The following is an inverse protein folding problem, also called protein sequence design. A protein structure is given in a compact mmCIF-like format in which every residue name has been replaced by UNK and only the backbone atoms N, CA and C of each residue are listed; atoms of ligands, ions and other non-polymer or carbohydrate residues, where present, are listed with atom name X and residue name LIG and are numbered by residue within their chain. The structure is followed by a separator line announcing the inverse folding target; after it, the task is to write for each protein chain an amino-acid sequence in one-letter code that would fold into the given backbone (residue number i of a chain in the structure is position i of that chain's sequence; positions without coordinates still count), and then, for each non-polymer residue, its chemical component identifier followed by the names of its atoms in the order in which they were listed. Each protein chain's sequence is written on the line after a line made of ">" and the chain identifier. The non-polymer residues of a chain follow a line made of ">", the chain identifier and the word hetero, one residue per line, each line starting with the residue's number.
data_IF_306551531142
#
_entry.id   IF_306551531142
#
_cell.length_a   1.000
_cell.length_b   1.000
_cell.length_c   1.000
_cell.angle_alpha   90.00
_cell.angle_beta   90.00
_cell.angle_gamma   90.00
#
_symmetry.space_group_name_H-M   'P 1'
#
loop_
_entity.id
_entity.type
_entity.pdbx_description
1 polymer ?
#
# COMPACT_ATOMS: atom_id res chain seq x y z
N UNK A 1 -12.10 -42.96 -61.25
CA UNK A 1 -13.16 -43.85 -60.88
C UNK A 1 -13.49 -44.56 -60.12
N UNK A 2 -14.37 -44.45 -59.04
CA UNK A 2 -15.18 -45.01 -58.09
C UNK A 2 -15.00 -44.08 -56.94
N UNK A 3 -16.16 -43.25 -56.54
CA UNK A 3 -16.72 -42.26 -55.15
C UNK A 3 -16.72 -43.54 -54.30
N UNK A 4 -16.18 -43.26 -53.13
CA UNK A 4 -16.79 -43.73 -52.14
C UNK A 4 -16.75 -42.26 -50.95
N UNK A 5 -18.29 -42.43 -50.77
CA UNK A 5 -18.87 -41.82 -49.34
C UNK A 5 -18.31 -42.37 -48.21
N UNK A 6 -18.01 -41.41 -47.40
CA UNK A 6 -18.24 -41.82 -45.91
C UNK A 6 -19.06 -41.07 -45.26
N UNK A 7 -19.41 -41.73 -44.70
CA UNK A 7 -21.28 -41.61 -43.26
C UNK A 7 -20.30 -41.23 -42.01
N UNK A 8 -20.03 -39.98 -41.90
CA UNK A 8 -20.00 -39.63 -39.86
C UNK A 8 -21.49 -39.71 -39.09
N UNK A 9 -20.99 -40.77 -38.14
CA UNK A 9 -22.06 -40.98 -37.50
C UNK A 9 -21.17 -39.95 -36.20
N UNK A 10 -22.66 -39.02 -35.93
CA UNK A 10 -21.70 -38.23 -34.77
C UNK A 10 -22.63 -38.47 -33.78
N UNK A 11 -21.98 -39.76 -32.32
CA UNK A 11 -22.09 -39.61 -31.25
C UNK A 11 -22.07 -38.57 -30.42
N UNK A 12 -23.01 -37.83 -29.68
CA UNK A 12 -22.87 -36.76 -28.30
C UNK A 12 -23.40 -37.67 -27.03
N UNK A 13 -21.89 -37.77 -26.61
CA UNK A 13 -21.94 -37.86 -25.26
C UNK A 13 -22.23 -36.80 -24.44
N UNK A 14 -23.19 -36.51 -23.90
CA UNK A 14 -23.38 -35.54 -23.01
C UNK A 14 -22.33 -35.49 -21.89
N UNK A 15 -21.20 -35.13 -21.84
CA UNK A 15 -20.35 -35.05 -20.03
C UNK A 15 -20.77 -34.48 -19.19
N UNK A 16 -21.25 -34.65 -18.32
CA UNK A 16 -22.20 -33.00 -16.95
C UNK A 16 -20.51 -33.22 -16.39
N UNK A 17 -19.95 -32.36 -16.78
CA UNK A 17 -18.77 -32.10 -15.93
C UNK A 17 -18.87 -31.03 -14.76
N UNK A 18 -19.35 -31.59 -13.36
CA UNK A 18 -20.06 -31.13 -11.88
C UNK A 18 -18.58 -29.93 -12.10
N UNK A 19 -18.42 -28.82 -12.38
CA UNK A 19 -17.57 -27.82 -12.22
C UNK A 19 -18.30 -27.80 -10.18
N UNK A 20 -17.00 -28.09 -9.25
CA UNK A 20 -17.00 -27.40 -8.26
C UNK A 20 -16.54 -26.23 -8.06
N UNK A 21 -17.61 -25.03 -7.79
CA UNK A 21 -17.09 -23.43 -7.56
C UNK A 21 -16.35 -23.63 -6.43
N UNK A 22 -15.69 -22.78 -6.66
CA UNK A 22 -14.49 -21.87 -5.47
C UNK A 22 -15.52 -20.87 -5.25
N UNK A 23 -15.93 -21.17 -3.66
CA UNK A 23 -16.65 -20.15 -3.27
C UNK A 23 -15.76 -18.76 -2.82
N UNK A 24 -15.76 -18.23 -3.79
CA UNK A 24 -14.87 -17.30 -3.46
C UNK A 24 -15.87 -15.77 -2.57
N UNK A 25 -15.42 -15.68 -1.35
CA UNK A 25 -16.22 -14.68 -0.94
C UNK A 25 -16.67 -13.34 -1.33
N UNK A 26 -17.83 -13.45 -2.29
CA UNK A 26 -19.02 -12.49 -3.41
C UNK A 26 -19.78 -13.02 -2.71
N UNK A 27 -20.54 -11.92 -1.97
CA UNK A 27 -22.16 -12.26 -1.68
C UNK A 27 -22.62 -11.88 -3.43
N UNK A 28 -23.10 -12.94 -3.94
CA UNK A 28 -24.05 -13.16 -5.08
C UNK A 28 -25.39 -12.37 -4.91
N UNK A 29 -25.14 -10.87 -5.24
CA UNK A 29 -26.67 -10.25 -5.25
C UNK A 29 -26.72 -10.06 -6.46
N UNK A 30 -28.55 -10.17 -6.87
CA UNK A 30 -28.99 -9.80 -8.46
C UNK A 30 -29.00 -8.70 -8.21
N UNK A 31 -29.39 -8.47 -9.83
CA UNK A 31 -29.11 -7.24 -10.34
C UNK A 31 -30.02 -6.05 -9.47
N UNK A 32 -30.84 -6.24 -8.97
CA UNK A 32 -31.76 -5.62 -7.98
C UNK A 32 -30.91 -4.73 -6.75
N UNK A 33 -29.97 -5.73 -6.59
CA UNK A 33 -29.22 -5.35 -5.23
C UNK A 33 -27.92 -4.28 -5.46
N UNK A 34 -27.72 -3.99 -6.60
CA UNK A 34 -26.55 -2.94 -7.14
C UNK A 34 -26.74 -1.99 -6.74
N UNK A 35 -28.39 -1.24 -6.71
CA UNK A 35 -28.12 0.25 -6.31
C UNK A 35 -28.45 0.33 -4.71
N UNK A 36 -28.64 -0.68 -3.87
CA UNK A 36 -28.54 -0.83 -2.62
C UNK A 36 -26.76 -0.70 -1.99
N UNK A 37 -26.09 -0.64 -3.05
CA UNK A 37 -24.58 -1.31 -2.18
C UNK A 37 -23.97 -0.17 -2.24
N UNK A 38 -24.41 1.42 -2.51
CA UNK A 38 -23.72 2.32 -2.14
C UNK A 38 -23.79 2.77 -0.86
N UNK A 39 -24.26 2.55 0.24
CA UNK A 39 -24.80 2.57 1.51
C UNK A 39 -23.62 2.61 2.14
N UNK A 40 -23.00 3.11 3.23
CA UNK A 40 -22.21 2.91 4.08
C UNK A 40 -22.59 2.00 5.29
N UNK A 41 -21.85 0.90 5.14
CA UNK A 41 -22.00 -0.68 5.94
C UNK A 41 -21.14 -1.04 6.54
N UNK A 42 -21.39 -1.22 8.41
CA UNK A 42 -20.47 -1.85 9.61
C UNK A 42 -19.72 -3.03 8.48
N UNK A 43 -18.63 -3.07 9.18
CA UNK A 43 -17.57 -4.74 8.60
C UNK A 43 -16.91 -4.80 9.84
N UNK A 44 -17.21 -6.44 9.73
CA UNK A 44 -16.01 -7.16 10.71
C UNK A 44 -15.11 -7.97 9.94
N UNK A 45 -14.24 -8.65 10.47
CA UNK A 45 -13.43 -8.96 10.26
C UNK A 45 -13.93 -10.14 10.95
N UNK A 46 -13.64 -11.10 9.75
CA UNK A 46 -14.03 -13.05 10.18
C UNK A 46 -13.19 -13.84 9.60
N UNK A 47 -12.48 -14.46 9.61
CA UNK A 47 -11.75 -15.27 8.63
C UNK A 47 -11.79 -16.85 9.37
N UNK A 48 -12.88 -17.39 8.42
CA UNK A 48 -13.03 -19.37 9.15
C UNK A 48 -12.03 -19.84 9.10
N UNK A 49 -11.64 -20.72 10.26
CA UNK A 49 -10.90 -21.13 11.25
C UNK A 49 -10.29 -22.21 9.90
N UNK A 50 -11.00 -22.81 9.04
CA UNK A 50 -10.38 -24.04 8.10
C UNK A 50 -9.33 -23.22 6.98
N UNK A 51 -9.45 -21.88 6.96
CA UNK A 51 -8.47 -21.06 5.98
C UNK A 51 -7.42 -20.76 7.38
N UNK A 52 -7.66 -20.67 7.96
CA UNK A 52 -6.67 -20.50 9.11
C UNK A 52 -5.68 -21.94 8.92
N UNK A 53 -6.27 -22.68 9.06
CA UNK A 53 -5.99 -24.34 9.42
C UNK A 53 -5.51 -24.52 7.83
N UNK A 54 -5.69 -24.66 6.68
CA UNK A 54 -4.95 -24.61 5.06
C UNK A 54 -3.82 -23.88 5.46
N UNK A 55 -3.48 -22.21 5.77
CA UNK A 55 -2.21 -21.60 6.15
C UNK A 55 -1.64 -22.68 6.53
N UNK A 56 -1.63 -23.04 7.90
CA UNK A 56 -0.40 -23.73 8.83
C UNK A 56 -0.12 -25.23 7.85
N UNK A 57 -1.10 -25.42 7.37
CA UNK A 57 -0.90 -26.83 6.61
C UNK A 57 0.08 -26.61 5.20
N UNK A 58 -0.50 -25.30 4.68
CA UNK A 58 0.73 -24.71 3.25
C UNK A 58 2.17 -24.54 3.88
N UNK A 59 2.25 -23.79 5.27
CA UNK A 59 3.55 -23.51 5.70
C UNK A 59 4.38 -25.15 5.87
N UNK A 60 3.75 -25.86 6.63
CA UNK A 60 4.16 -27.08 6.60
C UNK A 60 4.93 -28.16 6.01
N UNK A 61 4.11 -27.39 4.22
CA UNK A 61 4.27 -28.36 3.13
C UNK A 61 5.22 -27.39 2.32
N UNK A 62 5.71 -26.67 2.75
CA UNK A 62 6.88 -25.46 2.48
C UNK A 62 7.60 -26.88 1.66
N UNK A 63 8.38 -26.49 0.39
CA UNK A 63 9.28 -26.90 -0.66
C UNK A 63 10.40 -25.76 -0.50
N UNK A 64 11.68 -25.29 0.56
CA UNK A 64 12.69 -24.81 0.28
C UNK A 64 14.04 -24.69 -0.66
N UNK A 65 14.14 -23.76 -0.86
CA UNK A 65 15.36 -23.83 -2.77
C UNK A 65 16.41 -24.17 -1.76
N UNK A 66 17.69 -24.34 -1.98
CA UNK A 66 19.07 -24.54 -1.82
C UNK A 66 19.33 -22.29 -1.04
N UNK A 67 20.44 -22.93 -0.03
CA UNK A 67 20.40 -21.57 -0.07
C UNK A 67 21.07 -20.03 -1.41
N UNK A 68 20.91 -19.29 -0.69
CA UNK A 68 21.68 -18.08 -2.08
C UNK A 68 23.60 -18.40 -1.58
N UNK A 69 24.14 -17.48 -2.37
CA UNK A 69 25.46 -17.99 -2.84
C UNK A 69 26.39 -16.46 -2.23
N UNK A 70 25.76 -15.99 -1.53
CA UNK A 70 26.37 -14.44 -1.11
C UNK A 70 25.78 -14.83 0.31
N UNK A 71 26.77 -13.90 1.00
CA UNK A 71 26.43 -13.58 2.82
C UNK A 71 25.47 -12.65 2.79
N UNK A 72 25.33 -12.09 2.11
CA UNK A 72 24.22 -10.29 2.24
C UNK A 72 22.94 -10.89 1.88
N UNK A 73 21.98 -9.53 1.42
CA UNK A 73 20.81 -9.94 1.09
C UNK A 73 20.69 -9.40 -0.24
N UNK A 74 21.56 -10.03 -1.29
CA UNK A 74 21.77 -8.79 -2.66
C UNK A 74 20.99 -9.93 -3.30
N UNK A 75 20.82 -11.53 -3.19
CA UNK A 75 19.65 -12.24 -3.77
C UNK A 75 18.37 -12.32 -3.12
N UNK A 76 18.28 -11.41 -2.34
CA UNK A 76 16.68 -11.35 -1.89
C UNK A 76 16.43 -12.04 -0.09
N UNK A 77 15.80 -12.29 0.13
CA UNK A 77 15.62 -12.68 1.72
C UNK A 77 16.10 -13.95 1.52
N UNK A 78 17.11 -14.03 2.57
CA UNK A 78 18.43 -15.16 3.69
C UNK A 78 17.37 -16.38 3.88
N UNK A 79 17.67 -17.94 3.14
CA UNK A 79 16.56 -18.76 3.23
C UNK A 79 16.70 -18.95 4.87
N UNK A 80 17.98 -19.22 5.61
CA UNK A 80 17.50 -19.19 7.53
C UNK A 80 16.54 -18.05 7.86
N UNK A 81 16.55 -16.37 7.56
CA UNK A 81 15.61 -16.07 8.10
C UNK A 81 14.54 -16.16 7.80
N UNK A 82 14.56 -16.67 6.37
CA UNK A 82 12.62 -16.68 6.06
C UNK A 82 12.31 -18.00 7.01
N UNK A 83 13.36 -18.95 6.76
CA UNK A 83 12.37 -20.08 7.44
C UNK A 83 12.48 -19.78 9.19
N UNK A 84 13.22 -19.29 9.46
CA UNK A 84 12.95 -18.67 10.78
C UNK A 84 11.33 -18.02 11.16
N UNK A 85 10.92 -16.97 10.26
CA UNK A 85 9.59 -16.33 10.28
C UNK A 85 8.67 -17.38 9.77
N UNK A 86 8.68 -17.67 8.54
CA UNK A 86 7.97 -18.57 8.25
C UNK A 86 7.13 -19.91 9.55
N UNK A 87 8.58 -20.38 10.03
CA UNK A 87 8.41 -21.30 10.98
C UNK A 87 7.51 -20.62 12.24
N UNK A 88 7.98 -19.64 12.90
CA UNK A 88 6.88 -19.07 13.90
C UNK A 88 5.89 -18.53 12.68
N UNK A 89 5.50 -18.29 11.92
CA UNK A 89 4.13 -17.61 11.08
C UNK A 89 3.25 -19.02 11.12
N UNK A 90 3.89 -20.12 11.16
CA UNK A 90 2.99 -21.38 11.41
C UNK A 90 2.65 -21.79 12.85
N UNK A 91 3.22 -21.83 13.84
CA UNK A 91 3.58 -22.40 14.72
C UNK A 91 3.09 -21.32 16.29
N UNK A 92 3.81 -20.41 16.09
CA UNK A 92 3.77 -19.22 17.32
C UNK A 92 2.53 -17.85 16.93
N UNK A 93 2.93 -17.54 15.91
CA UNK A 93 1.95 -16.28 15.23
C UNK A 93 0.27 -17.16 15.70
N UNK A 94 -0.86 -16.39 15.85
CA UNK A 94 -1.96 -16.13 16.07
C UNK A 94 -2.64 -14.77 15.02
N UNK A 95 -3.33 -15.51 13.83
CA UNK A 95 -4.32 -14.17 13.30
C UNK A 95 -5.53 -13.89 13.88
N UNK A 96 -5.95 -14.42 14.63
CA UNK A 96 -6.94 -14.38 16.07
C UNK A 96 -7.09 -12.94 16.78
N UNK A 97 -5.58 -12.49 17.26
CA UNK A 97 -5.26 -11.67 17.71
C UNK A 97 -5.48 -10.34 17.12
N UNK A 98 -4.85 -10.17 15.52
CA UNK A 98 -4.96 -9.29 14.32
C UNK A 98 -6.23 -8.71 14.14
N UNK A 99 -6.73 -9.92 14.09
CA UNK A 99 -8.43 -9.94 14.07
C UNK A 99 -9.14 -9.01 14.92
N UNK A 100 -8.96 -9.67 16.14
CA UNK A 100 -9.21 -8.34 17.51
C UNK A 100 -8.65 -7.44 16.98
N UNK A 101 -7.37 -6.71 16.99
CA UNK A 101 -7.14 -5.99 17.22
C UNK A 101 -7.93 -4.71 15.70
N UNK A 102 -8.05 -5.47 14.74
CA UNK A 102 -8.96 -4.55 13.35
C UNK A 102 -10.10 -4.60 13.98
N UNK A 103 -11.05 -5.45 14.59
CA UNK A 103 -12.20 -5.52 15.43
C UNK A 103 -13.17 -4.36 16.31
N UNK A 104 -11.77 -4.42 17.39
CA UNK A 104 -11.83 -2.77 18.38
C UNK A 104 -11.95 -1.30 17.54
N UNK A 105 -11.81 -1.55 16.30
CA UNK A 105 -11.59 -0.19 15.74
C UNK A 105 -13.23 0.02 14.39
N UNK A 106 -13.69 0.98 14.27
CA UNK A 106 -15.25 1.19 13.58
C UNK A 106 -14.55 1.06 12.19
N UNK A 107 -14.72 -0.27 11.35
CA UNK A 107 -14.50 -0.38 10.30
C UNK A 107 -15.90 -0.32 9.47
N UNK A 108 -16.16 -0.57 8.14
CA UNK A 108 -17.03 0.36 7.24
C UNK A 108 -16.74 -0.28 5.64
N UNK A 109 -17.80 -0.97 5.08
CA UNK A 109 -17.77 -1.04 3.69
C UNK A 109 -18.76 0.14 2.96
N UNK A 110 -18.13 0.74 1.50
CA UNK A 110 -18.62 1.12 1.01
C UNK A 110 -18.36 0.64 -1.02
N UNK A 111 -19.62 0.69 -1.75
CA UNK A 111 -19.18 0.31 -2.79
C UNK A 111 -18.74 1.63 -4.15
N UNK A 112 -17.98 2.10 -4.62
CA UNK A 112 -18.03 2.79 -5.51
C UNK A 112 -17.15 2.87 -6.40
N UNK A 113 -17.90 3.10 -7.96
CA UNK A 113 -17.19 2.89 -9.24
C UNK A 113 -17.32 1.32 -9.41
N UNK A 114 -18.48 0.97 -8.91
CA UNK A 114 -18.62 -0.83 -8.98
C UNK A 114 -17.19 -2.16 -7.61
N UNK A 115 -16.97 -1.17 -7.23
CA UNK A 115 -15.83 -2.12 -6.14
C UNK A 115 -16.05 -1.76 -4.90
N UNK A 116 -16.12 -2.58 -4.38
CA UNK A 116 -16.52 -2.44 -2.76
C UNK A 116 -15.38 -2.10 -1.52
N UNK A 117 -15.29 -0.93 -1.62
CA UNK A 117 -14.20 -0.21 -0.46
C UNK A 117 -14.48 -0.55 0.87
N UNK A 118 -13.31 -0.79 1.41
CA UNK A 118 -13.14 -1.33 2.92
C UNK A 118 -12.52 0.03 3.69
N UNK A 119 -12.83 0.35 4.53
CA UNK A 119 -12.59 1.45 5.08
C UNK A 119 -12.26 1.71 6.74
N UNK A 120 -11.29 2.02 7.53
CA UNK A 120 -11.59 2.12 9.25
C UNK A 120 -11.80 3.36 9.20
N UNK A 121 -12.66 4.01 10.09
CA UNK A 121 -13.36 5.49 9.95
C UNK A 121 -13.48 5.69 11.74
N UNK A 122 -12.73 6.64 12.55
CA UNK A 122 -12.50 6.86 13.47
C UNK A 122 -12.84 8.33 13.40
N UNK A 123 -14.00 8.76 14.40
CA UNK A 123 -13.70 9.87 15.07
C UNK A 123 -13.25 10.66 15.53
N UNK A 124 -12.65 11.75 15.57
CA UNK A 124 -12.40 12.23 16.91
C UNK A 124 -13.49 12.48 18.25
N UNK A 125 -13.30 12.53 19.39
CA UNK A 125 -14.31 12.96 20.42
C UNK A 125 -14.21 14.73 20.54
N UNK A 126 -13.69 15.28 19.60
CA UNK A 126 -13.19 16.73 19.80
C UNK A 126 -13.96 17.28 18.81
N UNK A 127 -15.16 18.40 18.60
CA UNK A 127 -15.85 18.48 17.44
C UNK A 127 -15.24 19.56 16.54
N UNK A 128 -14.11 20.09 16.72
CA UNK A 128 -13.55 21.03 15.49
C UNK A 128 -11.99 19.82 14.96
N UNK A 129 -12.02 18.68 14.84
CA UNK A 129 -11.11 17.97 14.04
C UNK A 129 -11.13 17.58 12.98
N UNK A 130 -9.63 17.78 12.39
CA UNK A 130 -9.92 18.43 10.84
C UNK A 130 -9.89 16.40 10.00
N UNK A 131 -11.04 16.18 9.43
CA UNK A 131 -11.10 15.30 8.80
C UNK A 131 -9.89 15.18 7.99
N UNK A 132 -9.19 13.56 8.09
CA UNK A 132 -7.97 13.51 7.09
C UNK A 132 -8.34 11.92 6.85
N UNK A 133 -7.92 11.68 5.46
CA UNK A 133 -7.60 10.28 5.21
C UNK A 133 -6.31 10.21 4.73
N UNK A 134 -6.03 9.03 4.90
CA UNK A 134 -4.80 8.14 5.12
C UNK A 134 -4.61 7.12 4.21
N UNK A 135 -3.51 7.42 3.26
CA UNK A 135 -3.13 5.97 1.84
C UNK A 135 -2.07 5.52 2.73
N UNK A 136 -2.22 3.80 3.04
CA UNK A 136 -1.50 2.98 2.73
C UNK A 136 -0.96 2.74 1.36
N UNK A 137 0.37 1.79 1.22
CA UNK A 137 1.08 1.38 0.12
C UNK A 137 1.37 -0.13 0.20
N UNK A 138 2.10 -0.25 -0.89
CA UNK A 138 3.01 -1.83 -1.06
C UNK A 138 4.02 -1.91 -0.67
N UNK A 139 4.83 -2.90 -0.13
CA UNK A 139 3.83 -3.91 0.40
C UNK A 139 3.03 -4.20 2.02
N UNK A 140 2.24 -2.90 2.39
CA UNK A 140 1.92 -2.79 3.93
C UNK A 140 0.02 -2.85 3.46
N UNK A 141 -0.33 -1.97 4.61
CA UNK A 141 -1.65 -2.32 4.95
C UNK A 141 -2.79 -0.87 5.50
N UNK A 142 -3.59 -1.07 5.87
CA UNK A 142 -4.03 -0.44 6.83
C UNK A 142 -2.99 -0.63 8.49
N UNK A 143 -2.85 -2.02 8.56
CA UNK A 143 -1.75 -2.11 9.48
C UNK A 143 -0.83 -1.57 9.91
N UNK A 144 -0.06 -0.69 8.81
CA UNK A 144 0.87 -0.35 9.01
C UNK A 144 0.44 1.81 9.49
N UNK A 145 -0.60 1.79 9.51
CA UNK A 145 -1.44 2.80 9.89
C UNK A 145 -2.41 3.01 11.27
N UNK A 146 -2.28 1.79 11.76
CA UNK A 146 -3.55 1.62 13.19
C UNK A 146 -2.25 2.30 14.54
N UNK A 147 -1.20 2.71 15.04
CA UNK A 147 -0.74 2.69 15.28
C UNK A 147 -1.16 4.15 16.05
N UNK A 148 -1.00 4.94 15.00
CA UNK A 148 -1.03 6.08 14.71
C UNK A 148 -2.66 7.14 15.15
N UNK A 149 -3.71 5.86 15.04
CA UNK A 149 -5.39 6.31 15.24
C UNK A 149 -5.49 6.70 16.17
N UNK A 150 -5.24 6.22 17.79
CA UNK A 150 -5.19 6.57 19.05
C UNK A 150 -5.04 8.54 19.00
N UNK A 151 -3.08 8.57 18.55
CA UNK A 151 -2.76 9.74 18.81
C UNK A 151 -3.46 10.93 17.62
N UNK A 152 -3.88 10.53 16.78
CA UNK A 152 -4.35 11.82 16.00
C UNK A 152 -5.65 11.53 16.04
N UNK A 153 -6.54 10.74 16.81
CA UNK A 153 -8.07 11.27 17.07
C UNK A 153 -8.48 11.61 18.87
N UNK A 154 -7.26 11.08 19.56
CA UNK A 154 -7.35 11.44 20.80
C UNK A 154 -5.90 12.49 21.26
N UNK A 155 -5.58 13.35 21.13
CA UNK A 155 -4.32 14.01 21.59
C UNK A 155 -4.01 13.86 22.27
N UNK A 156 -5.04 14.55 23.38
CA UNK A 156 -4.56 14.66 24.46
C UNK A 156 -4.46 13.56 25.77
N UNK A 157 -4.97 12.32 24.85
CA UNK A 157 -4.40 11.21 25.80
C UNK A 157 -3.18 11.01 25.33
N UNK A 158 -2.46 11.76 24.83
CA UNK A 158 -0.57 11.48 23.99
C UNK A 158 -0.04 12.08 24.02
N UNK A 159 -0.21 13.45 24.66
CA UNK A 159 0.73 14.74 25.10
C UNK A 159 0.47 15.94 24.17
N UNK A 160 -0.24 15.71 23.39
CA UNK A 160 -1.13 16.51 22.26
C UNK A 160 -1.95 17.54 22.57
N UNK A 161 -2.28 18.44 22.03
CA UNK A 161 -4.05 19.34 22.22
C UNK A 161 -5.00 19.01 21.53
N UNK A 162 -6.49 19.29 21.98
CA UNK A 162 -7.54 18.97 21.53
C UNK A 162 -7.56 19.53 20.52
N UNK A 163 -7.51 21.17 20.33
CA UNK A 163 -7.64 21.55 18.19
C UNK A 163 -6.39 20.58 17.42
N UNK A 164 -5.64 19.68 17.87
CA UNK A 164 -4.67 18.96 16.85
C UNK A 164 -5.23 17.85 16.48
N UNK A 165 -6.67 17.50 17.00
CA UNK A 165 -7.31 16.39 16.79
C UNK A 165 -7.86 16.06 15.19
N UNK A 166 -7.75 14.79 14.78
CA UNK A 166 -8.20 14.56 13.45
C UNK A 166 -9.48 13.28 13.20
N UNK A 167 -10.11 13.52 12.80
CA UNK A 167 -11.11 12.33 12.25
C UNK A 167 -10.27 11.16 11.50
N UNK A 168 -10.20 10.48 11.12
CA UNK A 168 -9.22 9.72 10.56
C UNK A 168 -9.87 8.50 9.73
N UNK A 169 -9.72 8.04 8.38
CA UNK A 169 -10.56 7.09 7.65
C UNK A 169 -9.25 7.10 6.91
N UNK A 170 -8.85 5.91 6.80
CA UNK A 170 -7.85 4.70 6.43
C UNK A 170 -8.65 3.92 5.03
N UNK A 171 -8.80 3.97 4.01
CA UNK A 171 -9.34 2.99 3.01
C UNK A 171 -8.41 2.25 3.04
N UNK A 172 -8.54 0.29 2.87
CA UNK A 172 -8.13 -0.50 2.06
C UNK A 172 -7.97 0.17 0.30
N UNK A 173 -6.61 0.14 0.15
CA UNK A 173 -6.64 0.60 -1.28
C UNK A 173 -7.32 -0.40 -2.68
N UNK A 174 -8.16 0.24 -3.42
CA UNK A 174 -8.45 -1.39 -3.96
C UNK A 174 -7.77 -2.24 -4.44
N UNK A 175 -7.77 -3.59 -4.55
CA UNK A 175 -7.52 -4.90 -4.66
C UNK A 175 -6.35 -5.29 -3.46
N UNK A 176 -6.64 -4.54 -2.39
CA UNK A 176 -5.71 -4.59 -0.96
C UNK A 176 -6.33 -4.89 -0.09
N UNK A 177 -6.19 -5.98 0.52
CA UNK A 177 -6.82 -6.52 2.42
C UNK A 177 -8.32 -7.00 1.66
N UNK A 178 -9.29 -6.03 2.10
CA UNK A 178 -10.40 -5.98 2.48
C UNK A 178 -11.41 -5.44 1.21
N UNK A 179 -10.68 -4.31 0.71
CA UNK A 179 -11.75 -4.03 -0.13
C UNK A 179 -11.51 -5.02 -1.82
N UNK A 180 -12.90 -4.93 -2.51
CA UNK A 180 -12.87 -5.21 -3.71
C UNK A 180 -11.65 -4.65 -4.56
N UNK A 181 -11.04 -6.51 -5.20
CA UNK A 181 -10.61 -6.52 -6.38
C UNK A 181 -11.09 -6.09 -7.79
N UNK A 182 -10.84 -5.16 -8.31
CA UNK A 182 -10.75 -4.57 -9.75
C UNK A 182 -11.11 -5.38 -10.70
N UNK A 183 -11.92 -5.69 -11.39
CA UNK A 183 -12.40 -6.87 -12.67
C UNK A 183 -12.05 -6.25 -13.75
N UNK A 184 -11.61 -4.51 -13.94
CA UNK A 184 -10.98 -4.43 -15.17
C UNK A 184 -9.95 -3.57 -15.17
N UNK A 185 -9.61 -3.05 -16.25
CA UNK A 185 -8.32 -2.22 -16.38
C UNK A 185 -8.95 -0.48 -15.91
N UNK A 186 -8.22 0.38 -15.53
CA UNK A 186 -8.37 1.87 -15.57
C UNK A 186 -8.35 1.58 -13.82
N UNK A 187 -8.28 1.36 -13.16
CA UNK A 187 -8.36 1.32 -11.33
C UNK A 187 -6.48 2.00 -11.06
N UNK A 188 -5.80 2.55 -11.93
CA UNK A 188 -4.61 3.61 -11.84
C UNK A 188 -4.96 4.42 -10.18
N UNK A 189 -3.78 5.23 -10.15
CA UNK A 189 -4.14 6.22 -8.97
C UNK A 189 -4.89 7.67 -9.03
N UNK A 190 -5.18 7.93 -10.33
CA UNK A 190 -6.12 8.81 -10.38
C UNK A 190 -7.62 8.50 -9.97
N UNK A 191 -8.04 7.04 -10.71
CA UNK A 191 -9.74 6.75 -10.37
C UNK A 191 -9.87 6.63 -9.14
N UNK A 192 -8.62 5.88 -8.50
CA UNK A 192 -8.38 5.80 -6.89
C UNK A 192 -8.99 7.37 -5.87
N UNK A 193 -7.86 8.45 -6.44
CA UNK A 193 -7.99 9.36 -5.98
C UNK A 193 -9.39 10.23 -6.21
N UNK A 194 -10.32 10.03 -7.22
CA UNK A 194 -11.51 10.09 -7.37
C UNK A 194 -12.33 9.06 -6.52
N UNK A 195 -12.11 8.27 -6.08
CA UNK A 195 -12.69 7.31 -4.98
C UNK A 195 -12.68 7.95 -4.23
N UNK A 196 -11.67 8.29 -3.43
CA UNK A 196 -11.30 8.61 -2.21
C UNK A 196 -12.16 10.24 -1.83
N UNK A 197 -12.50 10.81 -2.76
CA UNK A 197 -13.20 12.38 -3.12
C UNK A 197 -14.16 11.85 -2.43
N UNK A 198 -15.07 10.76 -3.07
CA UNK A 198 -16.62 10.34 -3.29
C UNK A 198 -16.65 9.50 -1.76
N UNK A 199 -15.68 9.08 -1.26
CA UNK A 199 -15.64 8.50 0.08
C UNK A 199 -15.79 9.51 1.17
N UNK A 200 -15.01 10.70 0.86
CA UNK A 200 -14.94 11.82 1.91
C UNK A 200 -16.18 12.03 1.92
N UNK A 201 -17.22 12.66 1.01
CA UNK A 201 -18.33 13.24 0.45
C UNK A 201 -19.58 12.24 0.77
N UNK A 202 -19.15 10.83 0.49
CA UNK A 202 -20.20 10.09 1.39
C UNK A 202 -20.37 10.27 3.14
N UNK A 203 -19.12 10.37 3.70
CA UNK A 203 -19.08 10.17 4.97
C UNK A 203 -19.32 12.17 5.86
N UNK A 204 -19.72 12.45 4.50
CA UNK A 204 -20.11 13.90 4.59
C UNK A 204 -19.09 15.08 4.67
N UNK A 205 -18.07 14.96 4.87
CA UNK A 205 -17.27 15.88 4.98
C UNK A 205 -16.68 16.67 3.61
N UNK A 206 -16.83 18.42 3.54
CA UNK A 206 -16.84 18.53 3.01
C UNK A 206 -15.95 20.02 2.74
N UNK A 207 -14.93 19.71 3.87
CA UNK A 207 -13.54 19.68 4.07
C UNK A 207 -12.37 19.03 5.26
N UNK A 208 -11.55 18.62 3.89
CA UNK A 208 -10.35 17.45 4.74
C UNK A 208 -8.97 17.36 4.45
N UNK A 209 -8.07 17.54 4.53
CA UNK A 209 -7.05 17.09 4.21
C UNK A 209 -6.56 15.35 3.35
N UNK A 210 -5.72 15.28 3.01
CA UNK A 210 -5.14 13.87 2.79
C UNK A 210 -3.47 13.92 2.95
N UNK A 211 -3.38 12.45 3.36
CA UNK A 211 -1.98 11.84 3.88
C UNK A 211 -1.64 10.73 2.75
N UNK A 212 -0.21 10.76 2.49
CA UNK A 212 0.25 9.13 1.68
C UNK A 212 1.60 9.37 1.72
N UNK A 213 2.05 7.86 2.00
CA UNK A 213 3.60 7.29 1.84
C UNK A 213 3.09 6.03 0.89
N UNK A 214 4.26 5.72 0.08
CA UNK A 214 4.27 5.00 -1.20
C UNK A 214 3.58 4.93 -2.09
N UNK A 215 2.58 4.21 -2.62
CA UNK A 215 1.00 4.55 -3.59
C UNK A 215 0.60 5.43 -2.77
N UNK A 216 0.49 5.21 -1.52
CA UNK A 216 -0.65 6.51 -0.73
C UNK A 216 -0.15 8.14 -1.37
N UNK A 217 1.14 8.11 -1.09
CA UNK A 217 1.77 9.53 -1.97
C UNK A 217 1.28 10.04 -3.59
N UNK A 218 1.41 8.87 -4.36
CA UNK A 218 1.25 9.07 -6.00
C UNK A 218 -0.31 9.26 -5.77
N UNK A 219 -1.33 8.34 -5.36
CA UNK A 219 -2.73 8.78 -5.23
C UNK A 219 -2.91 9.99 -4.26
N UNK A 220 -2.29 10.48 -3.32
CA UNK A 220 -2.34 11.62 -2.50
C UNK A 220 -2.00 13.22 -3.52
N UNK A 221 -0.88 12.58 -4.50
CA UNK A 221 -0.42 13.50 -5.20
C UNK A 221 -1.62 13.93 -6.75
N UNK A 222 -2.51 12.51 -6.60
CA UNK A 222 -3.25 12.96 -8.04
C UNK A 222 -4.64 12.99 -7.48
N UNK A 223 -4.90 13.04 -5.78
CA UNK A 223 -5.94 13.90 -5.63
C UNK A 223 -5.46 15.54 -5.27
N UNK A 224 -4.23 16.06 -5.20
CA UNK A 224 -3.78 17.56 -4.97
C UNK A 224 -3.75 17.93 -6.74
N UNK A 225 -3.86 17.22 -7.39
CA UNK A 225 -4.05 17.90 -9.05
C UNK A 225 -5.15 18.03 -9.32
N UNK A 226 -6.12 16.89 -9.03
CA UNK A 226 -7.48 17.25 -9.38
C UNK A 226 -8.14 18.27 -8.64
N UNK A 227 -7.69 18.69 -6.98
CA UNK A 227 -8.29 19.39 -6.45
C UNK A 227 -9.63 19.32 -6.21
N UNK A 228 -10.20 18.41 -5.82
CA UNK A 228 -11.88 18.83 -5.28
C UNK A 228 -11.86 19.44 -4.57
N UNK A 229 -13.13 19.88 -4.35
CA UNK A 229 -13.77 21.58 -3.56
C UNK A 229 -13.31 21.59 -2.18
N UNK A 230 -13.29 20.29 -1.79
CA UNK A 230 -13.14 20.01 -0.20
C UNK A 230 -11.91 19.30 0.36
N UNK A 231 -10.81 19.44 -1.01
CA UNK A 231 -9.61 19.17 -0.36
C UNK A 231 -8.94 20.28 0.01
N UNK A 232 -8.32 20.57 1.31
CA UNK A 232 -7.52 21.23 1.97
C UNK A 232 -6.25 21.68 1.55
N UNK A 233 -5.50 20.48 1.71
CA UNK A 233 -4.22 20.31 1.66
C UNK A 233 -3.51 19.05 1.71
N UNK A 234 -2.14 18.58 1.04
CA UNK A 234 -1.56 17.52 1.30
C UNK A 234 -0.62 16.97 2.30
N UNK A 235 -0.54 16.46 2.49
CA UNK A 235 0.82 15.47 3.30
C UNK A 235 1.48 14.69 2.81
N UNK A 236 2.96 14.67 2.43
CA UNK A 236 3.79 13.54 1.67
C UNK A 236 4.77 12.79 2.46
N UNK A 237 4.88 11.46 2.52
CA UNK A 237 6.80 11.30 3.04
C UNK A 237 7.46 10.60 2.08
N UNK A 238 6.46 10.27 1.04
CA UNK A 238 7.60 9.68 -0.19
C UNK A 238 7.31 10.97 -1.16
N UNK A 239 7.37 12.03 -1.77
CA UNK A 239 6.99 12.91 -2.77
C UNK A 239 7.58 12.90 -3.81
N UNK A 240 6.87 13.07 -5.00
CA UNK A 240 7.47 12.89 -6.07
C UNK A 240 8.28 14.18 -6.63
N UNK A 241 9.56 14.39 -6.53
CA UNK A 241 10.11 15.43 -6.22
C UNK A 241 11.68 15.45 -7.44
N UNK A 242 11.47 14.34 -8.09
CA UNK A 242 12.96 14.28 -8.67
C UNK A 242 12.83 14.91 -10.08
N UNK A 243 13.88 16.27 -10.48
CA UNK A 243 14.00 17.02 -12.05
C UNK A 243 13.80 15.82 -12.99
N UNK A 244 13.70 16.21 -14.49
CA UNK A 244 13.58 15.51 -15.48
C UNK A 244 14.83 15.45 -15.58
N UNK A 245 15.78 16.24 -15.38
CA UNK A 245 17.37 15.94 -16.25
C UNK A 245 18.00 14.74 -15.37
N UNK A 246 17.44 14.97 -14.12
CA UNK A 246 18.10 13.21 -12.54
C UNK A 246 17.59 12.65 -12.98
N UNK A 247 15.73 12.08 -13.17
CA UNK A 247 15.20 11.31 -13.52
C UNK A 247 16.07 10.82 -15.44
N UNK A 248 15.59 11.56 -15.98
CA UNK A 248 16.88 11.19 -17.56
C UNK A 248 17.96 10.30 -16.83
N UNK A 249 18.99 10.96 -16.58
CA UNK A 249 20.03 10.34 -16.13
C UNK A 249 20.07 8.88 -15.52
N UNK A 250 19.40 8.71 -14.61
CA UNK A 250 18.76 7.66 -13.49
C UNK A 250 18.50 6.87 -14.29
N UNK A 251 17.26 6.84 -15.39
CA UNK A 251 16.85 6.35 -16.43
C UNK A 251 18.10 5.18 -17.13
N UNK A 252 18.69 6.41 -17.86
CA UNK A 252 19.43 5.82 -19.31
C UNK A 252 21.04 5.51 -18.64
N UNK A 253 20.94 5.33 -16.92
CA UNK A 253 22.26 5.02 -16.41
C UNK A 253 24.00 5.95 -16.61
N UNK A 254 23.55 7.27 -17.16
CA UNK A 254 24.42 8.48 -17.30
C UNK A 254 24.54 8.77 -15.85
N UNK A 255 25.70 9.42 -16.05
CA UNK A 255 26.64 10.67 -14.53
C UNK A 255 25.76 11.35 -14.51
N UNK A 256 25.84 11.58 -12.99
CA UNK A 256 24.87 12.62 -12.12
C UNK A 256 24.81 14.30 -13.30
N UNK A 257 23.92 14.74 -13.55
CA UNK A 257 23.84 16.26 -14.06
C UNK A 257 24.80 16.92 -13.56
N UNK A 258 25.55 17.92 -14.15
CA UNK A 258 26.06 19.26 -13.72
C UNK A 258 25.54 20.17 -12.80
N UNK A 259 26.36 20.52 -11.51
CA UNK A 259 25.69 21.34 -10.98
C UNK A 259 24.70 21.15 -9.72
N UNK A 260 24.52 19.79 -9.38
CA UNK A 260 24.06 18.94 -8.41
C UNK A 260 25.10 19.62 -6.44
N UNK A 261 24.25 19.98 -5.70
CA UNK A 261 24.66 20.33 -4.46
C UNK A 261 25.18 18.91 -3.98
N UNK A 262 25.77 18.74 -3.09
CA UNK A 262 26.69 17.66 -2.41
C UNK A 262 25.44 16.75 -2.12
N UNK A 263 24.44 16.75 -1.38
CA UNK A 263 23.34 16.25 -0.54
C UNK A 263 21.95 16.14 -2.21
N UNK A 264 22.24 16.67 -3.09
CA UNK A 264 21.56 16.03 -4.38
C UNK A 264 22.22 15.16 -4.95
N UNK A 265 23.60 15.34 -5.20
CA UNK A 265 25.02 14.22 -5.60
C UNK A 265 24.68 13.02 -4.69
N UNK A 266 24.47 12.86 -3.17
CA UNK A 266 23.87 12.06 -2.20
C UNK A 266 22.81 11.29 -2.92
N UNK A 267 21.92 11.77 -2.94
CA UNK A 267 20.28 11.52 -3.01
C UNK A 267 20.16 10.63 -4.78
N UNK A 268 21.06 11.28 -5.48
CA UNK A 268 21.46 10.70 -6.73
C UNK A 268 22.18 9.47 -6.87
N UNK A 269 23.14 9.08 -6.38
CA UNK A 269 24.32 8.32 -5.98
C UNK A 269 23.18 7.06 -5.42
N UNK A 270 22.40 7.24 -4.13
CA UNK A 270 21.35 6.77 -3.59
C UNK A 270 20.33 5.59 -4.35
N UNK A 271 20.09 6.41 -5.36
CA UNK A 271 18.71 6.10 -6.21
C UNK A 271 19.75 5.38 -7.39
N UNK A 272 20.39 5.67 -8.04
CA UNK A 272 21.43 5.17 -8.78
C UNK A 272 22.39 3.49 -8.51
N UNK A 273 22.20 3.77 -7.60
CA UNK A 273 22.92 2.22 -6.61
C UNK A 273 21.69 1.40 -6.27
N UNK A 274 20.32 1.59 -5.95
CA UNK A 274 18.92 1.55 -5.91
C UNK A 274 18.52 0.97 -7.55
N UNK A 275 18.87 1.41 -8.16
CA UNK A 275 18.29 0.93 -9.18
C UNK A 275 19.28 -0.37 -9.80
N UNK A 276 20.87 -0.18 -9.84
CA UNK A 276 21.73 -1.05 -10.21
C UNK A 276 21.84 -2.29 -9.17
N UNK A 277 21.42 -2.13 -8.22
CA UNK A 277 21.87 -3.39 -7.74
C UNK A 277 20.35 -4.51 -7.49
N UNK A 278 19.60 -4.36 -7.92
CA UNK A 278 18.49 -4.99 -8.65
C UNK A 278 17.55 -4.61 -7.58
N UNK A 279 17.62 -3.93 -6.31
CA UNK A 279 16.59 -3.61 -5.55
C UNK A 279 15.10 -3.27 -5.92
N UNK A 280 15.45 -2.65 -6.89
CA UNK A 280 13.96 -1.83 -7.18
C UNK A 280 13.06 -3.11 -8.31
N UNK A 281 13.94 -4.69 -8.14
CA UNK A 281 13.70 -5.44 -9.57
C UNK A 281 11.49 -5.81 -9.59
N UNK A 282 11.11 -5.84 -8.23
CA UNK A 282 10.12 -5.59 -7.96
C UNK A 282 8.79 -5.03 -8.54
N UNK A 283 9.27 -4.43 -9.14
CA UNK A 283 8.31 -2.84 -9.52
C UNK A 283 8.58 -2.95 -10.94
N UNK A 284 9.62 -3.65 -11.07
CA UNK A 284 10.00 -3.71 -13.08
C UNK A 284 8.91 -4.82 -13.02
N UNK A 285 8.93 -5.76 -12.39
CA UNK A 285 8.00 -7.26 -12.59
C UNK A 285 6.51 -6.84 -12.17
N UNK A 286 6.26 -6.20 -11.11
CA UNK A 286 4.80 -5.54 -11.07
C UNK A 286 4.60 -4.97 -12.37
N UNK A 287 5.14 -4.19 -12.62
CA UNK A 287 4.84 -2.94 -13.99
C UNK A 287 4.73 -3.79 -15.02
N UNK A 288 5.40 -5.01 -15.32
CA UNK A 288 5.62 -5.29 -16.72
C UNK A 288 4.46 -6.98 -16.80
N UNK A 289 4.73 -7.82 -15.51
CA UNK A 289 3.91 -8.59 -15.70
C UNK A 289 3.10 -9.36 -14.40
N UNK A 290 2.79 -8.54 -13.55
CA UNK A 290 2.24 -8.65 -12.40
C UNK A 290 1.33 -9.82 -12.28
N UNK A 291 0.72 -10.68 -13.59
CA UNK A 291 -0.10 -11.94 -13.07
C UNK A 291 0.97 -12.94 -13.36
N UNK A 292 2.33 -13.04 -13.40
CA UNK A 292 2.87 -14.00 -13.39
C UNK A 292 3.47 -14.45 -12.37
N UNK A 293 4.34 -13.73 -11.49
CA UNK A 293 4.38 -13.48 -10.08
C UNK A 293 2.86 -14.19 -9.37
N UNK A 294 1.85 -13.97 -9.63
CA UNK A 294 0.84 -13.87 -9.15
C UNK A 294 0.21 -15.73 -8.79
N UNK A 295 0.68 -16.46 -9.63
CA UNK A 295 0.46 -17.85 -9.52
C UNK A 295 1.23 -18.55 -8.36
N UNK A 296 2.25 -18.14 -8.21
CA UNK A 296 3.68 -18.52 -7.28
C UNK A 296 3.17 -17.68 -5.98
N UNK A 297 2.90 -16.33 -6.07
CA UNK A 297 2.20 -15.48 -4.28
C UNK A 297 0.77 -16.07 -3.99
N UNK A 298 0.18 -17.22 -4.21
CA UNK A 298 -1.22 -17.25 -4.52
C UNK A 298 -1.02 -18.82 -3.46
N UNK A 299 0.20 -19.23 -4.63
CA UNK A 299 0.26 -21.06 -3.82
C UNK A 299 0.82 -21.00 -2.52
N UNK A 300 1.73 -20.20 -2.45
CA UNK A 300 2.84 -20.52 -1.15
C UNK A 300 2.68 -19.70 -0.52
N UNK A 301 2.92 -19.71 0.74
CA UNK A 301 2.78 -18.40 1.87
C UNK A 301 3.80 -18.24 2.26
N UNK A 302 4.91 -18.98 1.98
CA UNK A 302 6.87 -18.62 2.21
C UNK A 302 7.18 -17.55 0.96
N UNK A 303 6.70 -17.97 -0.49
CA UNK A 303 6.85 -17.40 -1.63
C UNK A 303 6.28 -16.09 -1.60
N UNK A 304 5.00 -16.48 -0.37
CA UNK A 304 4.38 -14.62 -0.43
C UNK A 304 5.28 -14.03 0.16
N UNK A 305 6.21 -14.25 1.37
CA UNK A 305 6.59 -13.81 2.60
C UNK A 305 8.06 -12.92 1.86
N UNK A 306 8.59 -13.99 1.14
CA UNK A 306 10.01 -13.66 0.47
C UNK A 306 9.50 -12.64 -0.77
N UNK A 307 8.76 -12.45 -1.51
CA UNK A 307 8.23 -11.42 -2.25
C UNK A 307 7.97 -10.11 -1.70
N UNK A 308 7.01 -10.10 -0.44
CA UNK A 308 6.72 -9.14 0.29
C UNK A 308 8.27 -8.50 0.63
N UNK A 309 8.89 -9.21 1.65
CA UNK A 309 10.45 -9.01 2.39
C UNK A 309 11.64 -8.44 1.15
N UNK A 310 10.89 -9.04 -0.11
CA UNK A 310 12.11 -7.76 -0.98
C UNK A 310 11.90 -6.40 -1.40
N UNK A 311 10.96 -6.01 -0.67
CA UNK A 311 11.11 -4.31 -0.33
C UNK A 311 11.42 -3.87 0.36
N UNK A 312 12.83 -3.04 0.68
CA UNK A 312 13.63 -1.90 0.87
C UNK A 312 12.84 -2.10 2.57
N UNK A 313 12.19 -1.73 2.43
CA UNK A 313 11.41 -1.01 3.99
C UNK A 313 11.72 -2.48 4.93
N UNK A 314 11.15 -3.55 4.36
CA UNK A 314 11.00 -4.67 4.97
C UNK A 314 12.81 -5.20 5.57
N UNK A 315 13.01 -5.03 4.76
CA UNK A 315 14.87 -5.59 4.68
C UNK A 315 15.68 -4.77 5.73
N UNK A 316 15.29 -3.91 5.90
CA UNK A 316 16.14 -3.03 7.29
C UNK A 316 15.68 -3.85 8.09
N UNK A 317 14.34 -4.96 8.51
CA UNK A 317 14.05 -4.84 9.85
C UNK A 317 14.90 -6.54 10.36
N UNK A 318 15.52 -6.16 11.60
CA UNK A 318 15.71 -7.80 12.35
C UNK A 318 14.79 -7.45 13.40
N UNK A 319 13.50 -8.25 12.75
CA UNK A 319 12.31 -9.04 13.56
C UNK A 319 13.13 -9.29 15.04
N UNK A 320 11.98 -7.89 15.99
CA UNK A 320 12.69 -8.33 17.42
C UNK A 320 13.63 -7.88 17.98
N UNK A 321 14.60 -7.47 17.66
CA UNK A 321 15.76 -6.74 18.31
C UNK A 321 15.84 -5.46 18.96
N UNK A 322 14.38 -4.78 18.46
CA UNK A 322 14.54 -3.51 18.81
C UNK A 322 12.70 -3.21 18.79
N UNK A 323 11.74 -3.72 19.60
CA UNK A 323 10.20 -2.96 19.06
C UNK A 323 10.19 -1.50 19.57
N UNK A 324 10.99 -0.49 20.15
CA UNK A 324 10.74 0.86 20.37
C UNK A 324 10.97 1.29 18.33
N UNK A 325 11.97 0.76 17.79
CA UNK A 325 11.96 0.72 16.75
C UNK A 325 11.89 0.82 15.27
N UNK A 326 11.09 -0.89 15.24
CA UNK A 326 11.20 -1.62 14.06
C UNK A 326 9.49 -2.41 14.50
N UNK A 327 8.41 -2.32 13.94
CA UNK A 327 7.33 -3.47 13.66
C UNK A 327 8.12 -4.66 14.02
N UNK A 328 7.22 -5.28 15.74
CA UNK A 328 7.22 -6.71 16.05
C UNK A 328 7.05 -8.06 14.79
N UNK A 329 7.49 -9.25 14.61
CA UNK A 329 7.35 -10.67 14.00
C UNK A 329 5.98 -10.64 13.86
N UNK A 330 5.07 -10.20 15.14
CA UNK A 330 3.77 -10.65 14.62
C UNK A 330 3.38 -9.25 13.75
N UNK A 331 3.38 -8.24 14.35
CA UNK A 331 3.04 -7.12 13.37
C UNK A 331 2.99 -6.99 11.67
N UNK A 332 4.36 -7.33 11.56
CA UNK A 332 4.79 -8.03 10.30
C UNK A 332 4.10 -9.13 9.49
N UNK A 333 3.44 -10.12 10.06
CA UNK A 333 2.72 -11.29 10.08
C UNK A 333 1.24 -11.37 10.62
N UNK A 334 0.85 -9.87 10.75
CA UNK A 334 -0.38 -9.37 10.61
C UNK A 334 -1.11 -8.65 9.48
N UNK A 335 0.17 -8.14 8.79
CA UNK A 335 -0.18 -7.86 7.06
C UNK A 335 0.42 -9.02 6.12
N UNK A 336 1.30 -9.70 6.01
CA UNK A 336 1.64 -11.11 5.53
C UNK A 336 0.24 -12.08 5.61
N UNK A 337 -0.08 -12.37 6.88
CA UNK A 337 -1.21 -13.24 7.19
C UNK A 337 -2.66 -12.21 5.99
N UNK A 338 -2.83 -11.15 6.46
CA UNK A 338 -3.73 -10.50 5.45
C UNK A 338 -3.33 -10.58 4.41
N UNK A 339 -2.85 -10.56 3.25
CA UNK A 339 -2.40 -10.99 1.80
C UNK A 339 -2.68 -12.18 1.26
N UNK A 340 -2.58 -12.96 2.59
CA UNK A 340 -2.43 -14.71 2.10
C UNK A 340 -3.92 -14.74 1.95
N UNK A 341 -4.91 -14.31 3.02
CA UNK A 341 -5.81 -14.50 3.87
C UNK A 341 -6.97 -13.96 2.71
N UNK A 342 -6.82 -12.65 2.05
CA UNK A 342 -7.35 -12.44 1.38
C UNK A 342 -6.92 -12.56 -0.19
N UNK A 343 -6.08 -13.42 -0.17
CA UNK A 343 -5.63 -13.48 -1.82
C UNK A 343 -4.85 -12.42 -2.50
N UNK A 344 -4.73 -10.80 -1.90
CA UNK A 344 -4.83 -9.61 -2.39
C UNK A 344 -3.52 -9.45 -3.05
N UNK A 345 -2.47 -10.49 -3.12
CA UNK A 345 -1.11 -9.89 -3.75
C UNK A 345 -1.02 -9.67 -5.38
N UNK A 346 -1.90 -10.41 -5.60
CA UNK A 346 -2.24 -10.33 -7.76
C UNK A 346 -2.50 -9.02 -8.09
N UNK A 347 -3.56 -9.24 -7.33
CA UNK A 347 -4.47 -7.47 -7.28
C UNK A 347 -3.65 -6.54 -6.71
N UNK A 348 -2.82 -6.47 -6.01
CA UNK A 348 -2.10 -5.24 -5.67
C UNK A 348 -0.99 -4.66 -6.75
N UNK A 349 -0.17 -6.08 -7.09
CA UNK A 349 0.57 -5.77 -8.42
C UNK A 349 -0.24 -5.23 -9.30
N UNK A 350 -0.91 -5.31 -9.71
CA UNK A 350 -1.75 -4.72 -10.83
C UNK A 350 -1.55 -3.27 -10.94
N UNK A 351 -1.57 -3.17 -9.61
CA UNK A 351 -1.67 -0.80 -9.38
C UNK A 351 -0.33 -0.74 -9.91
N UNK A 352 1.10 -1.42 -9.92
CA UNK A 352 2.18 -1.39 -10.34
C UNK A 352 1.82 -1.16 -12.31
N UNK A 353 1.16 -1.96 -12.80
CA UNK A 353 0.99 -2.06 -13.97
C UNK A 353 -0.21 -1.36 -14.51
N UNK A 354 -1.07 -0.41 -13.58
CA UNK A 354 -1.76 0.45 -13.94
C UNK A 354 -1.30 1.64 -14.08
N UNK A 355 -0.09 2.43 -13.28
CA UNK A 355 1.14 2.93 -13.56
C UNK A 355 1.72 3.28 -14.54
N UNK A 356 1.64 1.88 -15.32
CA UNK A 356 2.45 1.81 -16.29
C UNK A 356 3.73 2.58 -16.63
N UNK A 357 5.16 2.62 -16.49
CA UNK A 357 6.10 3.61 -17.16
C UNK A 357 6.50 5.11 -16.59
N UNK A 358 5.15 5.05 -15.62
CA UNK A 358 5.43 6.54 -14.49
C UNK A 358 5.98 6.53 -13.57
N UNK A 359 7.34 7.33 -13.17
CA UNK A 359 8.19 7.25 -12.24
C UNK A 359 7.55 7.89 -11.00
N UNK A 360 7.05 6.84 -10.16
CA UNK A 360 6.42 6.87 -8.79
C UNK A 360 6.73 8.55 -8.03
N UNK A 361 7.76 8.84 -8.36
CA UNK A 361 9.10 9.77 -7.34
C UNK A 361 9.21 11.38 -8.92
N UNK A 362 9.11 10.71 -9.75
CA UNK A 362 9.10 11.89 -10.88
C UNK A 362 8.73 12.68 -10.90
N UNK A 363 9.05 14.24 -10.11
CA UNK A 363 8.26 15.65 -10.58
C UNK A 363 7.49 15.62 -12.10
N UNK A 364 7.99 14.98 -12.67
CA UNK A 364 7.48 15.24 -14.05
C UNK A 364 6.45 13.98 -14.76
N UNK A 365 6.65 13.11 -14.28
CA UNK A 365 5.76 11.64 -14.67
C UNK A 365 4.53 12.30 -13.43
N UNK A 366 4.45 12.91 -12.56
CA UNK A 366 3.35 13.31 -11.34
C UNK A 366 2.85 14.24 -11.75
N UNK A 367 3.60 15.36 -12.39
CA UNK A 367 3.15 16.48 -12.66
C UNK A 367 2.74 17.31 -11.67
N UNK A 368 3.72 17.86 -10.82
CA UNK A 368 3.16 17.60 -9.51
C UNK A 368 3.43 20.05 -9.30
N UNK A 369 3.85 20.04 -10.27
CA UNK A 369 3.41 21.67 -10.60
C UNK A 369 2.48 21.98 -10.83
N UNK A 370 1.71 21.20 -11.35
CA UNK A 370 0.00 21.67 -11.38
C UNK A 370 -0.58 21.59 -10.23
N UNK A 371 -0.12 20.92 -8.98
CA UNK A 371 -0.46 20.94 -7.65
C UNK A 371 -0.35 22.08 -7.41
N UNK A 372 -1.62 22.92 -7.00
CA UNK A 372 -1.84 24.53 -6.02
C UNK A 372 -1.96 24.50 -5.12
N UNK A 373 -2.69 23.05 -4.45
CA UNK A 373 -3.70 23.16 -2.79
C UNK A 373 -1.72 23.12 -1.77
N UNK A 374 -2.25 23.72 -0.30
CA UNK A 374 -0.89 23.38 0.32
C UNK A 374 -0.16 22.22 0.03
N UNK A 375 1.03 22.09 0.12
CA UNK A 375 2.00 20.63 0.04
C UNK A 375 2.52 20.85 1.42
N UNK A 376 2.51 19.66 1.96
CA UNK A 376 3.27 19.66 3.75
C UNK A 376 4.16 18.17 2.74
N UNK A 377 5.39 18.00 3.37
CA UNK A 377 6.72 16.72 3.30
C UNK A 377 7.18 16.78 4.70
N UNK A 378 7.30 15.31 5.02
CA UNK A 378 8.19 15.05 6.00
C UNK A 378 9.23 13.70 5.60
N UNK A 379 10.78 13.73 5.42
CA UNK A 379 11.40 13.54 4.88
C UNK A 379 11.92 12.31 6.20
N UNK A 380 12.23 10.82 5.91
CA UNK A 380 12.55 10.04 6.82
C UNK A 380 13.65 9.50 6.50
N UNK A 381 14.88 9.45 7.35
CA UNK A 381 15.99 8.98 6.89
C UNK A 381 16.20 7.93 6.36
N UNK A 382 15.47 6.63 7.21
CA UNK A 382 15.57 5.30 6.40
C UNK A 382 14.81 4.89 5.21
N UNK A 383 13.91 5.94 4.59
CA UNK A 383 13.21 5.93 3.34
C UNK A 383 13.91 5.23 2.11
N UNK A 384 13.36 4.88 1.31
CA UNK A 384 14.04 4.39 0.04
C UNK A 384 14.53 5.84 -0.80
N UNK A 385 13.76 7.14 -1.09
CA UNK A 385 13.77 8.31 -0.71
C UNK A 385 13.75 9.11 -0.31
N UNK A 386 15.21 9.50 -0.05
CA UNK A 386 15.08 10.84 0.89
C UNK A 386 15.10 12.23 -0.30
N UNK A 387 13.83 13.22 -0.34
CA UNK A 387 13.49 13.95 -1.66
C UNK A 387 14.74 15.27 -0.64
N UNK A 388 15.53 15.73 -1.25
CA UNK A 388 16.01 17.09 -1.07
C UNK A 388 15.25 18.26 -0.99
N UNK A 389 15.14 19.52 0.03
CA UNK A 389 14.41 20.13 0.37
C UNK A 389 14.36 21.36 -1.07
N UNK A 390 15.12 21.44 -2.14
CA UNK A 390 15.59 22.67 -3.47
C UNK A 390 14.72 21.62 -4.14
N UNK A 391 14.87 20.19 -4.60
CA UNK A 391 14.08 19.66 -5.07
C UNK A 391 12.33 19.47 -5.17
N UNK A 392 12.19 19.48 -3.39
CA UNK A 392 11.04 19.63 -3.44
C UNK A 392 10.67 21.25 -3.57
N UNK A 393 11.00 22.17 -3.18
CA UNK A 393 10.16 23.46 -3.89
C UNK A 393 10.21 23.69 -5.06
N UNK A 394 10.96 22.85 -6.33
CA UNK A 394 11.27 22.73 -7.02
C UNK A 394 9.32 22.29 -7.93
N UNK A 395 9.73 21.30 -7.30
CA UNK A 395 8.21 20.84 -7.71
C UNK A 395 6.97 20.86 -7.36
N UNK A 396 6.91 21.48 -6.31
CA UNK A 396 5.62 22.08 -5.11
C UNK A 396 5.76 23.42 -5.50
N UNK A 397 4.58 24.16 -5.92
CA UNK A 397 4.60 25.73 -6.14
C UNK A 397 4.25 26.19 -4.79
N UNK A 398 3.51 25.04 -4.67
CA UNK A 398 2.61 25.66 -2.97
C UNK A 398 3.35 24.62 -1.87
N UNK A 399 4.52 24.28 -1.57
CA UNK A 399 5.39 23.65 -0.47
C UNK A 399 5.26 24.70 0.69
N UNK A 400 4.10 24.15 2.06
CA UNK A 400 3.91 25.06 2.93
C UNK A 400 4.78 24.43 4.23
N UNK A 401 5.14 22.98 3.96
CA UNK A 401 6.14 22.45 4.82
C UNK A 401 6.76 22.10 4.64
N UNK A 402 8.12 21.57 4.87
CA UNK A 402 8.93 20.53 4.85
C UNK A 402 10.30 20.69 5.85
N UNK A 403 10.02 19.35 6.11
CA UNK A 403 10.94 19.09 7.49
C UNK A 403 11.65 17.65 7.52
N UNK A 404 12.95 17.42 7.64
CA UNK A 404 13.18 16.14 7.47
C UNK A 404 13.52 15.86 9.02
N UNK A 405 13.38 14.88 9.37
CA UNK A 405 13.17 14.14 10.77
C UNK A 405 14.89 13.30 10.96
N UNK A 406 15.00 12.83 12.37
CA UNK A 406 16.13 12.01 12.01
C UNK A 406 16.04 10.29 12.35
N UNK A 407 14.79 9.99 12.55
CA UNK A 407 14.50 8.86 12.66
C UNK A 407 12.89 8.30 11.74
N UNK A 408 12.90 7.19 11.69
CA UNK A 408 12.12 6.19 10.65
C UNK A 408 12.57 6.00 9.43
N UNK A 409 11.88 5.19 8.48
CA UNK A 409 12.25 4.83 7.40
C UNK A 409 10.73 4.65 6.22
N UNK A 410 10.47 3.72 5.24
CA UNK A 410 9.56 3.74 5.01
C UNK A 410 8.26 3.57 4.98
N UNK A 411 8.19 2.95 6.35
CA UNK A 411 6.46 2.49 7.16
C UNK A 411 6.64 3.40 8.42
N UNK A 412 6.77 5.13 8.10
CA UNK A 412 6.79 5.76 9.08
C UNK A 412 6.19 5.78 9.92
N UNK A 413 5.11 5.65 9.90
CA UNK A 413 3.22 5.23 10.68
C UNK A 413 4.05 4.29 11.48
N UNK A 414 4.33 2.94 10.71
CA UNK A 414 4.62 1.95 11.90
C UNK A 414 5.91 2.02 12.80
N UNK A 415 6.87 2.85 12.36
CA UNK A 415 7.84 2.41 12.96
C UNK A 415 8.22 3.89 13.98
N UNK A 416 7.88 4.85 13.79
CA UNK A 416 7.74 6.48 14.33
C UNK A 416 6.30 6.54 14.81
N UNK A 417 5.73 5.89 15.48
CA UNK A 417 4.07 6.70 15.31
C UNK A 417 3.77 7.64 15.94
N UNK A 418 4.64 7.95 17.27
CA UNK A 418 4.52 9.32 17.82
C UNK A 418 5.20 10.28 16.80
N UNK A 419 6.58 10.47 16.46
CA UNK A 419 7.05 11.10 15.57
C UNK A 419 6.00 11.71 14.17
N UNK A 420 5.78 10.92 13.85
CA UNK A 420 4.23 10.68 12.46
C UNK A 420 3.57 11.10 13.06
N UNK A 421 2.98 11.40 14.10
CA UNK A 421 1.66 11.97 14.39
C UNK A 421 1.93 13.33 14.79
N UNK A 422 3.20 14.25 15.33
CA UNK A 422 3.59 14.97 15.57
C UNK A 422 4.13 15.92 14.33
N UNK A 423 4.42 15.17 13.42
CA UNK A 423 4.53 15.43 11.84
C UNK A 423 3.24 16.21 11.07
N UNK A 424 2.44 14.87 11.41
CA UNK A 424 1.30 15.18 10.82
C UNK A 424 0.07 16.46 10.90
N UNK A 425 0.48 16.74 12.78
CA UNK A 425 -0.19 17.90 13.51
C UNK A 425 0.63 19.44 13.40
N UNK A 426 1.91 19.10 13.07
CA UNK A 426 2.17 20.50 12.40
C UNK A 426 2.11 20.92 11.14
N UNK A 427 2.30 20.30 10.10
CA UNK A 427 1.87 20.32 8.51
C UNK A 427 0.83 20.81 8.72
N UNK A 428 -0.26 20.35 8.97
CA UNK A 428 -1.65 20.44 9.38
C UNK A 428 -2.04 21.85 9.62
N UNK A 429 -1.45 22.32 10.36
CA UNK A 429 -1.97 23.53 11.63
C UNK A 429 -2.36 24.39 10.73
N UNK A 430 -1.86 24.61 9.72
CA UNK A 430 -2.29 26.24 9.19
C UNK A 430 -3.81 25.78 8.18
N UNK A 431 -4.22 24.47 8.18
CA UNK A 431 -5.36 24.16 7.77
C UNK A 431 -6.83 23.91 8.34
N UNK A 432 -6.43 24.17 10.01
CA UNK A 432 -7.56 24.28 10.86
C UNK A 432 -8.55 25.62 10.69
#
# INVERSE_FOLDING_TARGET
>A
MKTVKNLLVSTSIAGTFLVQGTTGYAQTGTPAEVQSNEAIRPFKVYIPQKELTDLKRRIAATRWPDHETVADRSQGAQLEKLQELVNYWGKGYDWRKAEEKLNALPQFTTTIDGVNIHFIHVRSPYKNALPLIISHGWPGSVFELLKIIGPLTNPTAFGGRAEDAFDVVIPSLPGYGFSGKPTEAGWGPERIARVWDVLMKRLGYTHYAAQGGDWGAVITEAMGRQAPAGLAGIHLNLPATIPVEVDAALTTGSPAPAGLSGKELDVFNALSKYRKTGAAAYNVIMTARPQAIGYGLTDSPAGLAAWLLIHPGFSQWTYDDDPDKYPTKDEVLDDFTLYWLTNSSTSAARLYWENAGRGPISATAQKTTEIKLPVAITVFPEDVYRAPETWARRAYPNLTYFHEVDKGGHFAAWEQPQLFTEELRAAFKQLR
#
